data_IF_370048213068
#
_entry.id   IF_370048213068
#
_cell.length_a   1.000
_cell.length_b   1.000
_cell.length_c   1.000
_cell.angle_alpha   90.00
_cell.angle_beta   90.00
_cell.angle_gamma   90.00
#
_symmetry.space_group_name_H-M   'P 1'
#
loop_
_entity.id
_entity.type
_entity.pdbx_description
1 polymer ?
#
# COMPACT_ATOMS: atom_id res chain seq x y z
N UNK A 1 -9.05 25.48 9.17
CA UNK A 1 -8.16 26.89 8.40
C UNK A 1 -7.59 26.54 7.30
N UNK A 2 -6.63 26.18 7.17
CA UNK A 2 -5.17 25.53 6.48
C UNK A 2 -6.13 25.29 5.37
N UNK A 3 -6.68 24.28 5.15
CA UNK A 3 -7.49 23.58 4.05
C UNK A 3 -8.63 24.49 3.07
N UNK A 4 -9.55 25.59 4.03
CA UNK A 4 -9.72 26.41 3.49
C UNK A 4 -9.18 27.52 3.03
N UNK A 5 -8.03 27.48 2.78
CA UNK A 5 -7.34 28.40 2.39
C UNK A 5 -7.03 27.61 0.66
N UNK A 6 -7.03 26.59 0.79
CA UNK A 6 -6.24 25.84 -0.31
C UNK A 6 -7.36 26.11 -1.63
N UNK A 7 -8.92 26.13 -0.81
CA UNK A 7 -9.87 26.29 -2.16
C UNK A 7 -10.05 27.27 -2.47
N UNK A 8 -9.43 28.54 -2.04
CA UNK A 8 -9.08 30.20 -2.79
C UNK A 8 -8.34 30.09 -4.02
N UNK A 9 -7.00 28.94 -4.03
CA UNK A 9 -6.20 28.37 -5.10
C UNK A 9 -6.81 27.92 -5.92
N UNK A 10 -7.91 27.32 -6.00
CA UNK A 10 -8.78 26.47 -6.82
C UNK A 10 -9.16 27.42 -7.74
N UNK A 11 -9.77 28.86 -7.51
CA UNK A 11 -10.39 29.35 -8.52
C UNK A 11 -8.88 30.10 -9.83
N UNK A 12 -7.59 29.68 -9.22
CA UNK A 12 -7.23 30.47 -10.60
C UNK A 12 -6.15 28.84 -11.07
N UNK A 13 -7.03 27.86 -10.45
CA UNK A 13 -6.66 26.30 -11.60
C UNK A 13 -7.55 26.33 -12.76
N UNK A 14 -6.95 26.78 -13.92
CA UNK A 14 -8.22 26.22 -15.30
C UNK A 14 -7.69 24.84 -15.19
N UNK A 15 -9.16 23.75 -14.53
CA UNK A 15 -9.77 22.32 -15.21
C UNK A 15 -9.64 22.06 -16.35
N UNK A 16 -8.57 21.52 -17.31
CA UNK A 16 -9.24 21.00 -18.66
C UNK A 16 -10.61 20.57 -18.33
N UNK A 17 -11.52 21.16 -19.21
CA UNK A 17 -12.82 20.35 -19.47
C UNK A 17 -12.96 19.12 -20.70
N UNK A 18 -13.25 18.35 -20.12
CA UNK A 18 -13.31 17.10 -21.17
C UNK A 18 -14.33 17.57 -22.04
N UNK A 19 -13.87 17.44 -23.28
CA UNK A 19 -14.44 17.51 -24.59
C UNK A 19 -15.77 16.61 -25.06
N UNK A 20 -16.81 16.88 -25.59
CA UNK A 20 -18.17 16.25 -25.67
C UNK A 20 -17.67 14.75 -26.78
N UNK A 21 -16.32 14.64 -27.29
CA UNK A 21 -15.87 13.19 -27.69
C UNK A 21 -15.36 12.59 -26.38
N UNK A 22 -14.33 13.18 -25.59
CA UNK A 22 -14.09 12.48 -24.48
C UNK A 22 -15.08 11.86 -23.73
N UNK A 23 -15.87 12.61 -23.47
CA UNK A 23 -17.69 12.18 -22.43
C UNK A 23 -17.98 10.73 -23.33
N UNK A 24 -18.17 10.51 -24.40
CA UNK A 24 -18.68 9.85 -25.34
C UNK A 24 -17.70 8.27 -25.28
N UNK A 25 -16.42 8.76 -25.18
CA UNK A 25 -15.72 7.35 -25.20
C UNK A 25 -15.63 6.68 -23.73
N UNK A 26 -16.23 5.48 -24.02
CA UNK A 26 -16.25 4.55 -22.44
C UNK A 26 -15.59 3.68 -22.29
N UNK A 27 -14.52 3.65 -22.81
CA UNK A 27 -13.58 3.00 -23.04
C UNK A 27 -14.03 1.48 -22.74
N UNK A 28 -12.67 0.48 -22.19
CA UNK A 28 -13.43 -0.96 -22.10
C UNK A 28 -13.93 -1.15 -20.92
N UNK A 29 -14.75 -2.35 -21.14
CA UNK A 29 -15.60 -2.70 -19.68
C UNK A 29 -14.72 -2.70 -18.74
N UNK A 30 -14.99 -2.76 -17.52
CA UNK A 30 -14.22 -3.21 -16.22
C UNK A 30 -14.00 -4.38 -16.19
N UNK A 31 -14.51 -5.24 -17.20
CA UNK A 31 -14.33 -6.93 -16.61
C UNK A 31 -13.26 -7.42 -17.89
N UNK A 32 -13.13 -6.50 -18.23
CA UNK A 32 -11.96 -6.95 -19.12
C UNK A 32 -10.97 -6.20 -18.73
N UNK A 33 -10.35 -5.14 -18.22
CA UNK A 33 -9.35 -4.32 -17.55
C UNK A 33 -8.87 -5.25 -16.36
N UNK A 34 -10.22 -5.57 -15.50
CA UNK A 34 -9.60 -6.62 -14.29
C UNK A 34 -8.99 -7.64 -14.15
N UNK A 35 -9.23 -8.52 -15.49
CA UNK A 35 -8.50 -9.33 -15.92
C UNK A 35 -7.02 -9.35 -16.45
N UNK A 36 -6.69 -8.22 -16.45
CA UNK A 36 -5.56 -8.12 -16.96
C UNK A 36 -4.55 -8.46 -15.81
N UNK A 37 -3.34 -9.27 -15.90
CA UNK A 37 -2.20 -9.84 -14.73
C UNK A 37 -1.75 -8.38 -13.78
N UNK A 38 -1.57 -7.45 -15.32
CA UNK A 38 -0.49 -6.16 -14.16
C UNK A 38 -1.74 -5.70 -12.93
N UNK A 39 -3.47 -5.32 -13.90
CA UNK A 39 -4.58 -5.21 -12.91
C UNK A 39 -4.19 -5.44 -11.60
N UNK A 40 -4.42 -6.97 -11.79
CA UNK A 40 -4.37 -8.12 -10.57
C UNK A 40 -3.03 -7.81 -9.30
N UNK A 41 -2.29 -7.38 -10.03
CA UNK A 41 -0.90 -7.66 -9.23
C UNK A 41 -1.00 -5.99 -8.62
N UNK A 42 -1.45 -5.08 -9.26
CA UNK A 42 -1.25 -3.77 -9.03
C UNK A 42 -2.44 -3.26 -7.73
N UNK A 43 -3.33 -3.98 -8.04
CA UNK A 43 -4.44 -4.04 -7.26
C UNK A 43 -4.35 -4.36 -5.40
N UNK A 44 -3.96 -5.91 -5.63
CA UNK A 44 -3.74 -6.69 -4.59
C UNK A 44 -2.39 -6.10 -3.74
N UNK A 45 -1.29 -5.42 -4.19
CA UNK A 45 -0.27 -4.95 -3.75
C UNK A 45 -0.63 -3.33 -3.23
N UNK A 46 -1.59 -2.43 -4.07
CA UNK A 46 -2.36 -1.85 -2.97
C UNK A 46 -3.11 -2.32 -1.81
N UNK A 47 -4.19 -2.72 -2.43
CA UNK A 47 -5.01 -3.58 -1.20
C UNK A 47 -4.57 -3.94 0.25
N UNK A 48 -3.09 -4.98 0.06
CA UNK A 48 -2.96 -5.52 0.78
C UNK A 48 -1.73 -4.78 1.54
N UNK A 49 -1.19 -4.06 0.92
CA UNK A 49 -0.01 -3.36 1.63
C UNK A 49 -1.20 -2.24 2.31
N UNK A 50 -1.58 -1.76 1.91
CA UNK A 50 -2.72 -0.71 2.82
C UNK A 50 -3.40 -1.41 4.33
N UNK A 51 -4.16 -2.80 3.62
CA UNK A 51 -4.63 -3.18 5.30
C UNK A 51 -3.51 -4.03 6.03
N UNK A 52 -2.37 -4.37 5.22
CA UNK A 52 -1.54 -4.55 6.56
C UNK A 52 -1.16 -3.73 7.41
N UNK A 53 -0.79 -2.65 6.41
CA UNK A 53 -0.22 -1.23 7.49
C UNK A 53 -1.45 -0.71 8.81
N UNK A 54 -2.66 -0.58 7.98
CA UNK A 54 -3.74 -0.34 8.45
C UNK A 54 -4.05 -1.29 10.29
N UNK A 55 -4.29 -2.62 9.76
CA UNK A 55 -4.32 -3.59 10.44
C UNK A 55 -2.77 -3.41 11.79
N UNK A 56 -1.84 -3.56 12.11
CA UNK A 56 -0.80 -3.74 12.18
C UNK A 56 -0.48 -1.90 13.01
N UNK A 57 -0.47 -1.12 12.00
CA UNK A 57 -0.89 0.48 12.95
C UNK A 57 -1.99 0.37 14.11
N UNK A 58 -3.54 -0.02 13.84
CA UNK A 58 -4.40 -0.29 15.02
C UNK A 58 -4.31 -0.96 16.07
N UNK A 59 -3.74 -1.56 16.06
CA UNK A 59 -2.98 -3.06 17.17
C UNK A 59 -1.91 -2.26 17.96
N UNK A 60 -0.88 -1.22 17.32
CA UNK A 60 0.33 -1.28 17.85
C UNK A 60 0.00 -0.47 19.10
N UNK A 61 -0.58 1.09 19.00
CA UNK A 61 -1.46 1.62 20.24
C UNK A 61 -1.55 1.09 21.34
N UNK A 62 -2.45 0.02 21.25
CA UNK A 62 -2.94 -0.78 22.37
C UNK A 62 -1.94 -1.62 22.65
N UNK A 63 -1.02 -2.55 21.63
CA UNK A 63 -0.08 -3.45 22.39
C UNK A 63 1.09 -2.64 23.59
N UNK A 64 1.55 -1.73 22.77
CA UNK A 64 2.40 -0.53 23.29
C UNK A 64 1.86 -0.65 25.32
N UNK A 65 0.95 0.20 25.29
CA UNK A 65 -0.16 0.43 26.36
C UNK A 65 0.18 -1.19 27.43
N UNK A 66 -0.57 -2.00 26.56
CA UNK A 66 -0.89 -3.77 27.03
C UNK A 66 0.44 -3.86 28.12
N UNK A 67 1.83 -3.22 27.10
CA UNK A 67 3.02 -3.90 28.01
C UNK A 67 3.76 -2.62 28.69
N UNK A 68 2.96 -2.08 29.14
CA UNK A 68 3.16 -1.06 30.29
C UNK A 68 3.83 0.21 29.94
N UNK A 69 3.95 0.75 28.33
CA UNK A 69 4.65 2.02 28.35
C UNK A 69 3.56 2.82 28.11
N UNK A 70 4.17 3.91 28.23
CA UNK A 70 2.97 5.74 28.29
C UNK A 70 2.18 5.61 27.05
N UNK A 71 1.10 6.22 27.07
CA UNK A 71 0.71 7.33 25.57
C UNK A 71 1.93 7.86 24.74
N UNK A 72 2.46 8.53 25.22
CA UNK A 72 3.94 9.40 24.64
C UNK A 72 4.42 8.70 23.39
N UNK A 73 4.77 7.24 24.60
CA UNK A 73 5.68 6.45 23.56
C UNK A 73 5.00 5.95 22.06
N UNK A 74 3.64 5.76 22.55
CA UNK A 74 2.99 4.84 21.54
C UNK A 74 2.90 6.23 20.59
N UNK A 75 2.49 7.53 20.65
CA UNK A 75 2.36 8.43 20.06
C UNK A 75 4.28 8.77 19.38
N UNK A 76 5.05 8.45 20.04
CA UNK A 76 6.53 8.66 19.41
C UNK A 76 6.66 7.49 17.99
N UNK A 77 6.17 6.33 18.55
CA UNK A 77 6.40 5.33 17.90
C UNK A 77 5.59 5.66 16.59
N UNK A 78 4.20 6.19 16.25
CA UNK A 78 3.30 6.11 15.62
C UNK A 78 3.69 7.84 14.89
N UNK A 79 4.28 8.95 15.37
CA UNK A 79 4.96 9.71 14.60
C UNK A 79 5.65 9.03 13.43
N UNK A 80 6.84 8.22 14.02
CA UNK A 80 7.97 8.20 12.85
C UNK A 80 7.49 6.89 11.88
N UNK A 81 6.77 6.14 12.29
CA UNK A 81 5.77 5.50 11.29
C UNK A 81 5.46 6.48 10.22
N UNK A 82 4.92 7.32 10.48
CA UNK A 82 3.92 8.49 9.29
C UNK A 82 5.08 8.89 8.81
N UNK A 83 6.14 9.44 9.21
CA UNK A 83 7.40 10.02 8.83
C UNK A 83 8.09 8.77 8.02
N UNK A 84 8.15 7.69 7.86
CA UNK A 84 8.27 6.65 7.22
C UNK A 84 7.64 6.47 5.84
N UNK A 85 6.32 6.23 6.20
CA UNK A 85 5.45 6.27 4.88
C UNK A 85 5.19 7.38 3.93
N UNK A 86 5.96 8.78 4.08
CA UNK A 86 5.56 9.63 3.68
C UNK A 86 7.21 10.07 2.85
N UNK A 87 7.79 10.29 4.00
CA UNK A 87 9.13 10.70 3.61
C UNK A 87 10.46 9.82 2.40
N UNK A 88 9.99 7.93 2.17
CA UNK A 88 10.35 7.44 0.89
C UNK A 88 9.38 8.20 -0.39
N UNK A 89 8.69 9.10 -0.59
CA UNK A 89 7.71 9.78 -1.76
C UNK A 89 8.58 10.44 -2.58
N UNK A 90 9.35 11.18 -1.59
CA UNK A 90 10.27 11.95 -2.75
C UNK A 90 10.91 11.17 -3.56
N UNK A 91 11.33 9.96 -3.14
CA UNK A 91 12.10 9.47 -4.08
C UNK A 91 11.71 8.00 -4.44
N UNK A 92 10.92 7.78 -4.16
CA UNK A 92 9.92 5.90 -5.01
C UNK A 92 10.05 6.02 -5.99
N UNK A 93 9.20 7.69 -6.86
CA UNK A 93 9.25 7.71 -8.21
C UNK A 93 10.51 7.22 -9.07
N UNK A 94 11.41 8.08 -8.55
CA UNK A 94 12.80 7.99 -8.86
C UNK A 94 13.55 6.48 -8.81
N UNK A 95 12.91 5.56 -7.56
CA UNK A 95 13.58 4.18 -8.00
C UNK A 95 12.55 3.52 -8.74
N UNK A 96 11.38 3.73 -8.96
CA UNK A 96 10.49 3.15 -10.12
C UNK A 96 10.82 3.14 -11.16
N UNK A 97 11.55 4.38 -11.77
CA UNK A 97 11.49 4.88 -12.85
C UNK A 97 13.63 4.15 -13.33
N UNK A 98 14.10 3.90 -12.09
CA UNK A 98 15.61 3.13 -12.56
C UNK A 98 15.23 1.61 -12.73
N UNK A 99 14.80 1.13 -11.51
CA UNK A 99 14.59 0.13 -11.32
C UNK A 99 13.76 -1.06 -11.48
N UNK A 100 12.50 -0.38 -12.12
CA UNK A 100 10.88 -0.98 -12.57
C UNK A 100 9.88 -0.78 -11.20
N UNK A 101 9.06 -0.87 -11.32
CA UNK A 101 8.32 -1.05 -10.79
C UNK A 101 7.67 -2.36 -9.39
N UNK A 102 7.80 -3.29 -10.92
CA UNK A 102 8.01 -4.30 -9.51
C UNK A 102 8.93 -4.66 -8.40
N UNK A 103 10.49 -4.25 -8.87
CA UNK A 103 11.41 -4.71 -7.81
C UNK A 103 11.05 -3.51 -6.44
N UNK A 104 10.80 -2.08 -6.83
CA UNK A 104 10.30 -1.53 -5.59
C UNK A 104 8.90 -2.07 -4.65
N UNK A 105 8.24 -2.90 -5.68
CA UNK A 105 6.74 -3.44 -4.70
C UNK A 105 7.59 -4.35 -4.49
N UNK A 106 8.36 -5.09 -4.57
CA UNK A 106 8.88 -6.50 -4.15
C UNK A 106 9.53 -6.16 -2.74
N UNK A 107 10.72 -4.77 -2.96
CA UNK A 107 11.30 -4.40 -1.89
C UNK A 107 10.16 -3.94 -0.86
N UNK A 108 9.33 -3.68 -0.89
CA UNK A 108 8.04 -3.02 -0.10
C UNK A 108 7.23 -4.38 0.65
N UNK A 109 7.47 -5.28 -0.18
CA UNK A 109 6.77 -6.42 0.28
C UNK A 109 8.07 -7.48 1.60
N UNK A 110 8.75 -7.08 1.25
CA UNK A 110 10.00 -7.64 2.04
C UNK A 110 10.22 -6.47 3.65
N UNK A 111 10.06 -5.36 3.30
CA UNK A 111 9.87 -4.64 4.12
C UNK A 111 9.05 -4.89 5.16
N UNK A 112 7.60 -5.41 5.08
CA UNK A 112 6.55 -5.74 5.73
C UNK A 112 7.16 -7.37 6.36
N UNK A 113 7.80 -7.97 5.27
CA UNK A 113 8.18 -8.87 6.78
C UNK A 113 8.91 -8.72 7.12
N UNK A 114 10.29 -7.65 7.50
CA UNK A 114 10.71 -7.02 8.22
C UNK A 114 9.95 -6.40 9.19
N UNK A 115 9.25 -5.88 9.17
CA UNK A 115 8.53 -5.44 9.89
C UNK A 115 7.66 -6.32 11.05
N UNK A 116 7.30 -7.48 10.63
CA UNK A 116 6.78 -8.46 11.48
C UNK A 116 7.56 -9.15 12.17
N UNK A 117 8.72 -9.31 11.36
CA UNK A 117 10.59 -9.60 11.98
C UNK A 117 10.48 -9.02 13.33
N UNK A 118 10.56 -8.17 13.18
CA UNK A 118 10.58 -6.79 14.69
C UNK A 118 9.58 -7.03 15.75
N UNK A 119 8.53 -6.85 14.93
CA UNK A 119 7.55 -7.43 16.32
C UNK A 119 6.98 -8.42 16.51
N UNK A 120 7.49 -9.47 16.76
CA UNK A 120 7.41 -10.93 17.05
C UNK A 120 8.66 -10.72 17.58
N UNK A 121 9.45 -10.28 17.42
CA UNK A 121 11.25 -10.66 17.89
C UNK A 121 11.51 -10.05 19.94
N UNK A 122 10.33 -9.24 20.37
CA UNK A 122 10.31 -9.01 21.43
C UNK A 122 8.82 -7.69 21.93
N UNK A 123 9.49 -7.22 23.16
CA UNK A 123 8.19 -5.76 23.17
C UNK A 123 8.53 -5.20 24.13
N UNK A 124 9.78 -4.78 23.50
CA UNK A 124 10.45 -3.10 24.12
C UNK A 124 10.17 -2.47 22.77
N UNK A 125 10.15 -1.02 23.36
CA UNK A 125 9.57 0.30 22.68
C UNK A 125 10.87 0.03 21.35
N UNK A 126 11.54 -0.26 21.16
CA UNK A 126 12.71 -0.45 19.84
C UNK A 126 12.40 -0.96 19.01
N UNK A 127 11.46 -2.29 19.18
CA UNK A 127 10.68 -3.13 18.62
C UNK A 127 9.90 -2.98 17.85
N UNK A 128 8.60 -2.06 18.32
CA UNK A 128 7.79 -1.45 18.38
C UNK A 128 8.01 -0.11 17.47
N UNK A 129 9.00 0.51 17.33
CA UNK A 129 9.67 1.37 16.36
C UNK A 129 10.17 1.09 15.29
N UNK A 130 10.95 0.24 15.22
CA UNK A 130 11.86 -0.36 14.02
C UNK A 130 10.79 -1.04 13.16
N UNK A 131 9.34 -2.08 13.87
CA UNK A 131 8.56 -2.79 13.16
C UNK A 131 7.86 -1.86 12.66
N UNK A 132 7.16 -0.61 13.04
CA UNK A 132 6.29 0.57 12.54
C UNK A 132 7.28 1.42 11.46
N UNK A 133 8.62 1.83 11.58
CA UNK A 133 9.49 1.88 10.28
C UNK A 133 9.31 1.21 9.16
N UNK A 134 9.34 0.07 9.58
CA UNK A 134 9.20 -0.89 7.98
C UNK A 134 8.24 -1.03 7.78
N UNK A 135 6.84 -1.14 8.70
CA UNK A 135 5.63 -0.57 7.83
C UNK A 135 5.26 0.60 7.57
N UNK A 136 5.86 1.22 7.49
CA UNK A 136 5.94 2.50 7.25
C UNK A 136 6.15 2.92 5.68
N UNK A 137 7.68 2.04 5.91
CA UNK A 137 8.41 2.32 4.04
C UNK A 137 7.74 0.95 3.27
N UNK A 138 7.16 -0.06 4.12
CA UNK A 138 6.48 -1.17 2.99
C UNK A 138 5.41 -1.29 2.51
N UNK A 139 4.40 -0.54 2.97
CA UNK A 139 3.00 0.50 2.92
C UNK A 139 3.55 1.64 1.24
N UNK A 140 4.53 2.43 1.43
CA UNK A 140 4.64 3.47 0.33
C UNK A 140 5.13 2.72 -0.78
N UNK A 141 6.13 1.74 -0.56
CA UNK A 141 6.63 1.12 -2.08
C UNK A 141 5.26 0.49 -2.77
N UNK A 142 5.11 -0.12 -2.03
CA UNK A 142 3.63 -1.07 -1.92
C UNK A 142 1.96 -0.33 -2.84
N UNK A 143 2.21 0.49 -2.27
CA UNK A 143 0.60 1.48 -2.58
C UNK A 143 1.52 2.36 -3.30
N UNK A 144 2.45 3.35 -3.54
CA UNK A 144 2.74 3.91 -4.84
C UNK A 144 3.14 3.00 -5.81
N UNK A 145 3.53 2.15 -5.94
CA UNK A 145 3.78 0.95 -6.94
C UNK A 145 3.08 0.28 -7.31
N UNK A 146 2.24 0.23 -6.21
CA UNK A 146 0.71 -0.33 -7.22
C UNK A 146 -0.32 0.42 -7.97
N UNK A 147 -0.99 1.76 -7.40
CA UNK A 147 -0.86 2.64 -7.97
C UNK A 147 -0.42 3.42 -9.31
N UNK A 148 0.94 3.38 -8.90
CA UNK A 148 1.68 3.54 -10.58
C UNK A 148 1.54 2.46 -11.61
N UNK A 149 1.49 1.23 -11.12
CA UNK A 149 1.60 0.15 -12.24
C UNK A 149 -0.28 0.28 -12.56
N UNK A 150 -1.18 0.59 -11.82
CA UNK A 150 -3.01 0.38 -12.09
C UNK A 150 -2.55 1.47 -13.10
N UNK A 151 -2.33 2.72 -13.31
CA UNK A 151 -2.25 4.04 -14.80
C UNK A 151 -2.08 3.56 -15.85
N UNK A 152 -0.65 1.96 -15.68
CA UNK A 152 -0.41 1.70 -16.85
C UNK A 152 -1.78 0.33 -17.72
N UNK A 153 -2.64 0.10 -16.59
CA UNK A 153 -3.45 -0.48 -17.09
C UNK A 153 -4.55 -0.43 -18.06
N UNK A 154 -4.81 1.57 -18.00
CA UNK A 154 -6.19 1.92 -18.59
C UNK A 154 -5.66 3.19 -18.94
N UNK A 155 -7.15 3.43 -19.88
CA UNK A 155 -7.19 4.97 -20.88
C UNK A 155 -7.28 5.72 -20.16
N UNK A 156 -7.17 7.05 -20.46
CA UNK A 156 -7.14 8.58 -19.82
C UNK A 156 -9.15 8.54 -19.51
N UNK A 157 -10.23 7.80 -20.52
CA UNK A 157 -11.41 7.52 -20.77
C UNK A 157 -11.38 6.35 -19.64
N UNK A 158 -10.60 5.62 -19.19
CA UNK A 158 -10.93 4.60 -18.28
C UNK A 158 -11.14 5.18 -16.97
N UNK A 159 -10.06 5.73 -16.76
CA UNK A 159 -9.05 6.09 -15.41
C UNK A 159 -10.23 6.40 -13.91
N UNK A 160 -11.58 7.24 -14.58
CA UNK A 160 -12.17 7.22 -13.77
C UNK A 160 -13.06 6.19 -12.59
N UNK A 161 -13.35 5.14 -13.67
CA UNK A 161 -13.86 3.57 -13.22
C UNK A 161 -13.00 2.98 -12.37
N UNK A 162 -11.74 2.58 -13.12
CA UNK A 162 -10.60 1.78 -12.85
C UNK A 162 -9.89 2.49 -11.47
N UNK A 163 -9.54 3.56 -10.87
CA UNK A 163 -9.13 4.22 -9.74
C UNK A 163 -10.47 3.82 -8.87
N UNK A 164 -11.42 4.56 -9.25
CA UNK A 164 -12.88 4.29 -8.79
C UNK A 164 -12.93 3.13 -7.49
N UNK A 165 -12.63 1.60 -8.86
CA UNK A 165 -12.90 0.59 -8.15
C UNK A 165 -11.78 -0.16 -7.54
N UNK A 166 -10.32 0.49 -8.04
CA UNK A 166 -9.18 -0.02 -7.18
C UNK A 166 -9.48 0.62 -5.73
N UNK A 167 -10.01 2.24 -5.61
CA UNK A 167 -9.97 2.74 -4.46
C UNK A 167 -11.12 2.54 -3.18
N UNK A 168 -12.62 1.65 -4.02
CA UNK A 168 -13.10 1.04 -3.39
C UNK A 168 -12.74 -0.36 -2.63
N UNK A 169 -11.80 -1.11 -3.48
CA UNK A 169 -11.60 -2.31 -2.63
C UNK A 169 -10.29 -1.93 -1.34
N UNK A 170 -9.23 -0.95 -1.72
CA UNK A 170 -8.35 -0.28 -0.70
C UNK A 170 -8.99 -0.13 0.52
N UNK A 171 -9.90 0.72 0.61
CA UNK A 171 -10.56 0.70 1.26
C UNK A 171 -11.83 0.21 2.17
N UNK A 172 -12.13 -0.66 1.42
CA UNK A 172 -13.10 -1.72 1.85
C UNK A 172 -12.11 -2.72 2.63
N UNK A 173 -11.02 -2.72 2.10
CA UNK A 173 -9.66 -3.83 3.16
C UNK A 173 -9.74 -2.67 4.54
N UNK A 174 -9.49 -1.68 4.29
CA UNK A 174 -8.62 -0.87 5.29
C UNK A 174 -9.72 -0.95 6.20
N UNK A 175 -10.75 -0.71 5.84
CA UNK A 175 -12.03 -1.05 6.83
C UNK A 175 -12.55 -2.31 7.62
N UNK A 176 -12.16 -3.15 7.12
CA UNK A 176 -12.27 -4.38 7.59
C UNK A 176 -10.67 -4.61 8.17
N UNK A 177 -9.90 -4.68 8.19
CA UNK A 177 -8.40 -4.52 8.71
C UNK A 177 -8.49 -3.68 9.97
N UNK A 178 -8.98 -2.76 9.77
CA UNK A 178 -8.87 -1.55 11.45
C UNK A 178 -10.08 -2.47 12.42
N UNK A 179 -11.47 -2.72 11.54
CA UNK A 179 -12.59 -3.38 12.87
C UNK A 179 -11.78 -4.80 13.35
N UNK A 180 -11.00 -5.49 12.55
CA UNK A 180 -10.32 -6.84 13.04
C UNK A 180 -9.05 -6.62 14.10
N UNK A 181 -8.46 -5.32 13.73
CA UNK A 181 -7.19 -5.67 14.57
C UNK A 181 -7.32 -5.58 16.04
N UNK A 182 -8.34 -4.75 16.51
CA UNK A 182 -8.67 -4.44 18.24
C UNK A 182 -8.88 -6.12 18.74
N UNK A 183 -10.13 -6.75 17.81
CA UNK A 183 -10.07 -8.16 18.16
C UNK A 183 -9.31 -8.50 18.10
N UNK A 184 -8.41 -9.18 17.19
CA UNK A 184 -7.54 -10.02 16.95
C UNK A 184 -6.66 -9.61 17.94
N UNK A 185 -6.36 -8.94 18.53
CA UNK A 185 -4.96 -8.56 19.38
C UNK A 185 -6.11 -8.91 20.52
N UNK A 186 -7.15 -8.88 21.16
CA UNK A 186 -7.19 -8.99 22.47
C UNK A 186 -7.73 -10.13 22.71
N UNK A 187 -8.19 -11.25 21.47
CA UNK A 187 -8.61 -12.64 21.77
C UNK A 187 -6.87 -13.21 21.63
N UNK A 188 -6.17 -13.22 20.36
CA UNK A 188 -4.70 -14.20 19.90
C UNK A 188 -3.28 -12.92 20.48
N UNK A 189 -3.45 -12.12 20.74
CA UNK A 189 -2.42 -11.50 21.65
C UNK A 189 -1.53 -10.38 20.20
N UNK A 190 -0.66 -10.08 20.69
CA UNK A 190 0.24 -9.42 19.79
C UNK A 190 1.24 -9.82 18.99
N UNK A 191 1.52 -11.12 19.27
CA UNK A 191 2.58 -11.75 18.16
C UNK A 191 1.84 -12.42 17.23
N UNK A 192 0.52 -13.01 17.47
CA UNK A 192 -0.52 -14.15 16.93
C UNK A 192 -1.02 -12.53 15.56
N UNK A 193 -1.28 -11.77 15.81
CA UNK A 193 -2.09 -10.64 15.55
C UNK A 193 -0.79 -10.62 14.26
N UNK A 194 0.37 -10.21 14.63
CA UNK A 194 1.72 -10.00 13.91
C UNK A 194 1.73 -10.73 12.47
N UNK A 195 1.72 -12.26 13.24
CA UNK A 195 2.13 -12.82 12.29
C UNK A 195 0.54 -13.69 11.40
N UNK A 196 -0.54 -13.23 11.81
CA UNK A 196 -1.81 -13.20 10.77
C UNK A 196 -1.54 -12.64 9.42
N UNK A 197 -0.93 -11.24 9.12
CA UNK A 197 -1.05 -10.75 8.00
C UNK A 197 0.30 -11.60 7.20
N UNK A 198 1.23 -12.43 7.66
CA UNK A 198 1.84 -13.26 6.27
C UNK A 198 1.30 -13.58 5.38
N UNK A 199 0.66 -14.36 5.27
CA UNK A 199 -0.33 -15.01 4.61
C UNK A 199 -0.48 -14.15 3.30
N UNK A 200 -1.49 -13.09 3.59
CA UNK A 200 -1.02 -12.27 3.08
C UNK A 200 0.15 -11.57 2.10
N UNK A 201 1.09 -11.43 3.22
CA UNK A 201 2.11 -10.74 2.52
C UNK A 201 2.98 -11.87 1.27
N UNK A 202 2.94 -13.16 1.99
CA UNK A 202 3.07 -13.81 1.21
C UNK A 202 2.26 -14.26 -0.66
N UNK A 203 0.90 -14.17 -0.45
CA UNK A 203 0.26 -13.57 -2.04
C UNK A 203 0.31 -12.77 -3.10
N UNK A 204 1.17 -11.77 -2.11
CA UNK A 204 1.98 -10.36 -2.81
C UNK A 204 3.35 -10.79 -3.41
N UNK A 205 4.19 -11.16 -2.69
CA UNK A 205 5.00 -11.70 -3.24
C UNK A 205 5.25 -12.75 -4.43
N UNK A 206 4.20 -13.66 -4.50
CA UNK A 206 3.90 -14.97 -5.12
C UNK A 206 3.52 -14.10 -6.58
N UNK A 207 2.40 -13.00 -6.56
CA UNK A 207 1.95 -12.69 -7.44
C UNK A 207 3.10 -11.84 -8.08
N UNK A 208 3.61 -10.66 -7.72
CA UNK A 208 4.81 -9.74 -8.20
C UNK A 208 6.03 -11.37 -8.34
N UNK A 209 6.67 -12.03 -7.98
CA UNK A 209 7.57 -12.92 -8.68
C UNK A 209 6.85 -13.73 -9.83
N UNK A 210 5.52 -13.97 -9.81
CA UNK A 210 5.06 -14.57 -11.51
C UNK A 210 4.80 -13.13 -11.97
N UNK A 211 4.78 -12.63 -12.00
CA UNK A 211 4.28 -11.03 -12.96
C UNK A 211 5.85 -10.77 -13.18
N UNK A 212 6.97 -10.93 -12.57
CA UNK A 212 7.79 -10.76 -12.58
C UNK A 212 8.71 -11.75 -13.95
N UNK A 213 8.42 -13.60 -14.01
CA UNK A 213 8.89 -13.78 -14.63
C UNK A 213 7.60 -13.88 -15.64
N UNK A 214 6.92 -13.40 -15.72
CA UNK A 214 5.90 -13.51 -17.53
C UNK A 214 6.20 -12.55 -17.96
N UNK A 215 6.78 -11.33 -17.58
CA UNK A 215 7.25 -10.33 -18.20
C UNK A 215 8.60 -10.62 -18.67
N UNK A 216 9.50 -11.43 -18.44
CA UNK A 216 10.83 -11.73 -18.95
C UNK A 216 10.57 -11.52 -20.31
N UNK A 217 11.28 -10.47 -21.23
CA UNK A 217 11.76 -10.84 -22.49
C UNK A 217 11.91 -12.47 -23.03
N UNK A 218 11.51 -13.02 -23.86
CA UNK A 218 12.21 -14.47 -24.47
C UNK A 218 13.42 -13.81 -25.07
N UNK A 219 14.59 -14.13 -24.42
CA UNK A 219 15.95 -14.01 -25.04
C UNK A 219 15.92 -14.61 -26.09
N UNK A 220 15.40 -14.27 -27.38
CA UNK A 220 15.64 -15.06 -28.58
C UNK A 220 17.49 -15.71 -28.59
N UNK A 221 17.00 -17.05 -28.24
CA UNK A 221 18.35 -17.79 -28.70
C UNK A 221 18.88 -18.05 -29.54
N UNK A 222 19.92 -16.73 -30.48
CA UNK A 222 20.21 -16.57 -32.11
C UNK A 222 20.46 -18.55 -32.53
N UNK A 223 20.26 -19.05 -33.46
CA UNK A 223 20.83 -20.09 -34.00
C UNK A 223 21.78 -19.23 -34.79
#
# INVERSE_FOLDING_TARGET
ALQASILIFLKFVKIPRETAEQQKDTGRPLSEIVRQPRFVVAASGSMIGYGVMSFVMTATPLAIVACGFSFVDSAFVIQWHSFAMFAPSFFTGSLISRFGVLPVMLTGAVALIACVGFTVSGIELYQFWWGLVMLGIGWNFLFIGGTSMLGQCHTPAEKAKVQGLNDFMVFSTVTVASFSAGAIFYYFGWIEANLSVLPLIAIVIVLLLWLMRHNRPVVATGD
#
